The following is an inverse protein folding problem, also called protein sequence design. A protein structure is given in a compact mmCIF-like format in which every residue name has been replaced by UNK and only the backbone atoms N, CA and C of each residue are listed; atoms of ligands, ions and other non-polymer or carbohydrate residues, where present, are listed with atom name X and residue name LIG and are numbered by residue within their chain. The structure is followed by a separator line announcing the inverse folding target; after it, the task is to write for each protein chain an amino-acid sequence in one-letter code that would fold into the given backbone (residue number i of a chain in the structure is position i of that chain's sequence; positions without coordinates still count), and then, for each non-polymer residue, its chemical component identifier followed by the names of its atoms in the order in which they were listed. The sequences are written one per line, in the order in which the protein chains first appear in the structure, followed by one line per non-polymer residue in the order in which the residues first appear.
data_IF_269134561438
#
_entry.id   IF_269134561438
#
_cell.length_a   1.000
_cell.length_b   1.000
_cell.length_c   1.000
_cell.angle_alpha   90.00
_cell.angle_beta   90.00
_cell.angle_gamma   90.00
#
_symmetry.space_group_name_H-M   'P 1'
#
loop_
_entity.id
_entity.type
_entity.pdbx_description
1 polymer ?
#
# COMPACT_ATOMS: atom_id res chain seq x y z
N UNK A 1 0.37 -13.66 2.32
CA UNK A 1 -0.55 -12.37 2.28
C UNK A 1 -1.72 -12.01 3.09
N UNK A 2 -2.00 -10.63 3.44
CA UNK A 2 -2.75 -10.59 4.59
C UNK A 2 -4.02 -9.63 3.70
N UNK A 3 -4.83 -9.83 4.66
CA UNK A 3 -6.04 -8.79 4.56
C UNK A 3 -7.22 -8.14 5.48
N UNK A 4 -6.87 -6.78 5.30
CA UNK A 4 -7.54 -6.03 6.02
C UNK A 4 -8.49 -5.66 5.76
N UNK A 5 -10.23 -5.54 6.98
CA UNK A 5 -11.39 -5.44 7.12
C UNK A 5 -12.09 -4.47 7.91
N UNK A 6 -11.02 -4.02 8.64
CA UNK A 6 -11.53 -2.46 9.73
C UNK A 6 -10.66 -1.57 9.12
N UNK A 7 -11.59 -0.30 9.04
CA UNK A 7 -10.59 0.78 9.24
C UNK A 7 -10.19 0.99 10.57
N UNK A 8 -10.50 0.52 11.56
CA UNK A 8 -9.41 1.13 13.11
C UNK A 8 -7.93 0.07 12.71
N UNK A 9 -8.02 -0.91 11.98
CA UNK A 9 -6.68 -1.46 12.09
C UNK A 9 -5.26 -0.86 12.05
N UNK A 10 -4.79 -1.06 12.97
CA UNK A 10 -3.10 -0.21 13.25
C UNK A 10 -2.47 0.17 11.91
N UNK A 11 -2.64 -1.29 11.26
CA UNK A 11 -1.61 -0.70 9.61
C UNK A 11 -2.36 0.43 8.91
N UNK A 12 -4.18 0.41 9.19
CA UNK A 12 -4.70 1.48 7.89
C UNK A 12 -4.28 3.29 8.58
N UNK A 13 -4.24 2.79 9.90
CA UNK A 13 -4.52 4.27 10.83
C UNK A 13 -2.37 5.05 10.49
N UNK A 14 -1.55 4.20 10.60
CA UNK A 14 -0.45 4.15 9.80
C UNK A 14 -0.24 4.53 8.26
N UNK A 15 -1.26 4.54 7.74
CA UNK A 15 -1.40 4.33 6.28
C UNK A 15 -1.90 6.27 6.33
N UNK A 16 -2.58 6.10 7.02
CA UNK A 16 -3.84 7.50 7.19
C UNK A 16 -2.55 8.49 7.26
N UNK A 17 -1.64 8.35 8.18
CA UNK A 17 -0.53 9.39 8.55
C UNK A 17 0.11 9.72 7.86
N UNK A 18 0.81 8.73 6.95
CA UNK A 18 1.65 8.77 5.72
C UNK A 18 1.36 9.68 4.69
N UNK A 19 0.03 9.90 4.64
CA UNK A 19 -0.85 10.45 3.85
C UNK A 19 -1.04 12.04 4.02
N UNK A 20 -1.46 12.22 5.27
CA UNK A 20 -1.80 13.37 6.03
C UNK A 20 -0.32 14.45 6.46
N UNK A 21 0.10 13.41 6.77
CA UNK A 21 1.33 14.07 8.19
C UNK A 21 2.80 13.85 7.59
N UNK A 22 3.22 15.23 6.93
CA UNK A 22 5.03 14.91 6.62
C UNK A 22 5.63 14.36 7.88
N UNK A 23 5.40 14.85 9.09
CA UNK A 23 6.49 14.35 10.52
C UNK A 23 6.33 12.76 10.46
N UNK A 24 5.36 12.21 10.11
CA UNK A 24 5.54 10.76 9.89
C UNK A 24 6.23 10.29 8.53
N UNK A 25 6.15 10.92 7.24
CA UNK A 25 7.18 10.48 6.19
C UNK A 25 8.09 10.63 6.57
N UNK A 26 8.72 11.53 7.59
CA UNK A 26 10.06 12.03 7.75
C UNK A 26 10.32 11.10 9.01
N UNK A 27 9.80 10.97 9.76
CA UNK A 27 10.37 9.57 10.85
C UNK A 27 10.56 8.33 10.87
N UNK A 28 9.18 7.37 9.30
CA UNK A 28 9.66 6.67 9.16
C UNK A 28 10.15 6.20 7.90
N UNK A 29 10.83 7.21 7.26
CA UNK A 29 11.37 7.30 6.02
C UNK A 29 10.62 6.81 5.19
N UNK A 30 9.12 6.56 4.93
CA UNK A 30 8.30 5.69 4.36
C UNK A 30 7.31 6.95 3.80
N UNK A 31 6.73 6.85 2.29
CA UNK A 31 5.87 7.60 1.87
C UNK A 31 4.84 6.66 0.90
N UNK A 32 3.59 6.86 0.60
CA UNK A 32 2.49 6.18 -0.18
C UNK A 32 2.50 6.85 -1.60
N UNK A 33 2.81 5.76 -2.36
CA UNK A 33 2.16 5.98 -3.81
C UNK A 33 1.12 5.67 -4.64
N UNK A 34 -0.12 5.97 -4.92
CA UNK A 34 -1.36 5.11 -5.34
C UNK A 34 -1.36 5.96 -7.06
N UNK A 35 -2.01 4.49 -7.38
CA UNK A 35 -2.37 4.25 -8.99
C UNK A 35 -1.36 3.41 -9.67
N UNK A 36 -1.91 2.43 -10.32
CA UNK A 36 -0.97 1.64 -11.76
C UNK A 36 0.31 1.82 -11.94
N UNK A 37 0.63 3.55 -12.04
CA UNK A 37 1.55 3.60 -13.34
C UNK A 37 2.43 4.00 -12.17
N UNK A 38 2.43 4.48 -11.33
CA UNK A 38 2.85 4.89 -9.64
C UNK A 38 3.79 3.67 -9.35
N UNK A 39 3.48 2.93 -9.31
CA UNK A 39 3.31 1.70 -8.41
C UNK A 39 4.57 0.53 -9.59
N UNK A 40 3.69 0.80 -10.86
CA UNK A 40 4.67 0.33 -11.26
C UNK A 40 6.14 0.69 -11.78
N UNK A 41 5.98 1.68 -11.79
CA UNK A 41 7.48 2.95 -11.66
C UNK A 41 8.62 2.79 -10.63
N UNK A 42 7.74 2.09 -9.51
CA UNK A 42 8.52 1.79 -8.26
C UNK A 42 9.08 0.74 -8.15
N UNK A 43 8.17 -0.34 -8.91
CA UNK A 43 8.75 -2.10 -9.19
C UNK A 43 10.07 -1.87 -9.79
N UNK A 44 9.80 -1.69 -11.04
CA UNK A 44 10.73 -0.95 -11.95
C UNK A 44 12.01 -0.58 -11.71
N UNK A 45 12.31 0.14 -10.94
CA UNK A 45 13.14 1.31 -10.69
C UNK A 45 13.98 0.50 -9.19
N UNK A 46 13.04 -0.49 -9.20
CA UNK A 46 13.81 -1.43 -7.68
C UNK A 46 13.90 -0.40 -6.66
N UNK A 47 12.49 0.35 -6.20
CA UNK A 47 12.75 1.08 -4.94
C UNK A 47 12.19 -0.08 -3.81
N UNK A 48 12.36 0.12 -2.94
CA UNK A 48 12.28 -0.43 -1.50
C UNK A 48 10.81 -0.51 -1.35
N UNK A 49 10.38 -1.40 -1.61
CA UNK A 49 8.63 -1.70 -1.84
C UNK A 49 8.20 -2.24 -0.03
N UNK A 50 7.35 -1.63 0.71
CA UNK A 50 7.48 -2.59 2.42
C UNK A 50 6.26 -2.93 1.98
N UNK A 51 5.37 -2.65 1.39
CA UNK A 51 3.99 -3.35 1.41
C UNK A 51 3.01 -2.72 0.16
N UNK A 52 2.19 -3.59 -0.60
CA UNK A 52 1.49 -3.26 -1.71
C UNK A 52 0.03 -3.61 -1.10
N UNK A 53 -0.47 -2.14 -1.20
CA UNK A 53 -2.47 -2.56 -0.79
C UNK A 53 -3.00 -2.83 -2.14
N UNK A 54 -3.39 -3.74 -2.14
CA UNK A 54 -4.85 -3.71 -3.30
C UNK A 54 -6.00 -3.71 -2.62
N UNK A 55 -7.07 -3.22 -3.57
CA UNK A 55 -8.51 -3.73 -3.02
C UNK A 55 -8.88 -4.86 -3.95
N UNK A 56 -9.39 -5.45 -2.82
CA UNK A 56 -10.23 -6.46 -3.33
C UNK A 56 -11.21 -6.46 -4.93
N UNK A 57 -11.16 -7.05 -5.33
CA UNK A 57 -11.65 -7.38 -7.05
C UNK A 57 -10.23 -6.73 -7.63
N UNK A 58 -9.61 -5.98 -7.40
CA UNK A 58 -8.81 -5.60 -8.57
C UNK A 58 -7.64 -6.43 -8.84
N UNK A 59 -7.58 -6.73 -10.10
CA UNK A 59 -6.07 -7.80 -10.59
C UNK A 59 -4.81 -6.90 -10.92
N UNK A 60 -3.87 -7.84 -10.39
CA UNK A 60 -2.31 -6.72 -10.57
C UNK A 60 -2.12 -7.31 -11.94
N UNK A 61 -1.30 -6.66 -12.39
CA UNK A 61 -0.40 -7.29 -13.42
C UNK A 61 0.28 -8.76 -12.94
N UNK A 62 0.25 -9.43 -14.30
CA UNK A 62 0.88 -10.66 -14.00
C UNK A 62 2.55 -10.67 -14.02
N UNK A 63 3.13 -9.78 -14.49
CA UNK A 63 4.43 -9.50 -14.47
C UNK A 63 4.86 -8.49 -13.40
N UNK A 64 4.10 -8.11 -12.57
CA UNK A 64 4.24 -7.60 -11.40
C UNK A 64 5.03 -8.91 -10.17
N UNK A 65 6.57 -9.29 -9.88
CA UNK A 65 6.63 -9.85 -9.36
C UNK A 65 6.53 -9.21 -7.79
N UNK A 66 5.51 -9.67 -7.05
CA UNK A 66 5.56 -9.17 -5.77
C UNK A 66 5.48 -9.91 -5.18
N UNK A 67 6.30 -9.96 -4.04
CA UNK A 67 6.42 -11.01 -2.46
C UNK A 67 4.80 -11.48 -1.58
N UNK A 68 4.50 -12.20 -1.81
CA UNK A 68 3.28 -12.28 -1.03
C UNK A 68 2.94 -11.52 0.20
N UNK A 69 4.06 -11.84 0.70
CA UNK A 69 4.70 -11.32 2.40
C UNK A 69 4.64 -9.83 2.47
N UNK A 70 4.45 -8.92 1.28
CA UNK A 70 4.04 -7.58 0.84
C UNK A 70 2.89 -7.16 0.55
N UNK A 71 1.97 -8.27 0.02
CA UNK A 71 0.71 -7.93 -0.41
C UNK A 71 -0.18 -7.63 0.55
N UNK A 72 -1.07 -7.00 0.76
CA UNK A 72 -1.69 -6.45 1.67
C UNK A 72 -3.35 -6.48 0.63
N UNK A 73 -4.62 -6.80 1.34
CA UNK A 73 -5.75 -6.85 0.19
C UNK A 73 -6.75 -6.17 1.54
N UNK A 74 -7.44 -4.94 0.80
CA UNK A 74 -8.68 -4.49 2.00
C UNK A 74 -9.52 -4.08 1.19
N UNK A 75 -10.90 -4.22 1.78
CA UNK A 75 -12.05 -3.82 1.72
C UNK A 75 -12.51 -2.55 1.08
N UNK A 76 -13.73 -2.11 0.12
CA UNK A 76 -14.44 -1.04 -0.08
C UNK A 76 -13.92 -0.12 1.00
N UNK A 77 -14.35 -0.25 2.09
CA UNK A 77 -14.45 0.66 3.13
C UNK A 77 -13.12 1.18 3.67
N UNK A 78 -12.09 0.43 3.78
CA UNK A 78 -10.86 0.14 3.84
C UNK A 78 -9.84 1.46 2.98
N UNK A 79 -10.76 1.01 1.57
CA UNK A 79 -9.97 1.39 0.61
C UNK A 79 -10.15 3.26 0.51
N UNK A 80 -11.72 3.40 0.96
CA UNK A 80 -11.91 5.08 0.93
C UNK A 80 -11.58 5.60 2.02
N UNK A 81 -10.65 5.12 3.13
CA UNK A 81 -9.84 6.19 4.02
C UNK A 81 -8.97 6.49 3.54
#
# INVERSE_FOLDING_TARGET
MKRIESTQNALVKHWKKLVTQRKEREKTEEYIVEGFHLVEEALKHKEQIVQVIVREGVDLPLLWAIDEVALVYVNDAVAKE
#
